data_IF_407431891526
#
_entry.id   IF_407431891526
#
_cell.length_a   1.000
_cell.length_b   1.000
_cell.length_c   1.000
_cell.angle_alpha   90.00
_cell.angle_beta   90.00
_cell.angle_gamma   90.00
#
_symmetry.space_group_name_H-M   'P 1'
#
loop_
_entity.id
_entity.type
_entity.pdbx_description
1 polymer ?
#
# COMPACT_ATOMS: atom_id res chain seq x y z
N UNK A 1 -0.29 -18.53 -2.35
CA UNK A 1 -0.28 -18.01 -1.34
C UNK A 1 -0.56 -17.06 -0.87
N UNK A 2 -1.85 -17.07 0.23
CA UNK A 2 -2.36 -15.91 0.81
C UNK A 2 -1.12 -14.02 0.76
N UNK A 3 -1.53 -13.26 0.81
CA UNK A 3 -0.80 -11.92 1.44
C UNK A 3 -1.10 -11.67 2.73
N UNK A 4 0.27 -11.60 3.13
CA UNK A 4 0.07 -10.87 4.51
C UNK A 4 -0.12 -9.66 4.87
N UNK A 5 1.22 -8.69 3.93
CA UNK A 5 1.04 -7.28 4.23
C UNK A 5 0.38 -6.53 2.89
N UNK A 6 -0.34 -5.47 3.18
CA UNK A 6 -0.32 -4.66 1.86
C UNK A 6 0.55 -3.75 1.69
N UNK A 7 0.74 -3.52 0.30
CA UNK A 7 1.80 -2.30 0.15
C UNK A 7 1.24 -1.11 -0.08
N UNK A 8 1.73 0.11 -0.20
CA UNK A 8 1.43 1.27 0.09
C UNK A 8 2.15 2.61 -1.18
N UNK A 9 1.84 2.99 -2.10
CA UNK A 9 2.43 3.80 -3.19
C UNK A 9 3.90 4.26 -2.43
N UNK A 10 4.16 5.13 -1.38
CA UNK A 10 5.34 5.89 -1.16
C UNK A 10 6.28 4.66 -0.63
N UNK A 11 5.65 3.50 0.29
CA UNK A 11 6.83 2.82 0.21
C UNK A 11 7.45 1.67 -0.83
N UNK A 12 6.32 1.38 -1.65
CA UNK A 12 6.17 0.76 -3.15
C UNK A 12 7.99 1.78 -3.82
N UNK A 13 7.07 3.29 -3.91
CA UNK A 13 8.39 3.82 -4.83
C UNK A 13 9.69 4.30 -3.82
N UNK A 14 9.81 3.94 -2.55
CA UNK A 14 10.74 4.19 -1.86
C UNK A 14 11.59 3.14 -2.47
N UNK A 15 11.27 1.64 -2.65
CA UNK A 15 12.09 0.45 -3.06
C UNK A 15 12.72 0.76 -4.29
N UNK A 16 11.89 1.76 -5.50
CA UNK A 16 12.32 2.10 -6.95
C UNK A 16 13.13 2.82 -6.63
N UNK A 17 12.77 4.14 -6.15
CA UNK A 17 13.92 5.52 -6.36
C UNK A 17 14.79 5.27 -5.34
N UNK A 18 15.95 4.83 -5.38
CA UNK A 18 17.38 4.87 -4.57
C UNK A 18 17.72 6.67 -4.05
N UNK A 19 17.04 7.47 -4.46
CA UNK A 19 17.18 9.12 -3.75
C UNK A 19 16.25 9.64 -3.24
N UNK A 20 14.89 8.61 -2.79
CA UNK A 20 14.05 8.79 -2.09
C UNK A 20 14.50 8.72 -0.48
N UNK A 21 14.06 9.51 0.25
CA UNK A 21 15.03 9.34 2.15
C UNK A 21 14.13 7.96 2.40
N UNK A 22 13.59 7.89 2.32
CA UNK A 22 13.08 6.38 2.69
C UNK A 22 13.24 4.89 2.05
N UNK A 23 14.38 5.44 1.00
CA UNK A 23 14.98 3.94 0.12
C UNK A 23 15.37 2.47 0.95
N UNK A 24 15.94 3.47 1.95
CA UNK A 24 17.42 2.36 2.77
C UNK A 24 16.20 1.79 3.69
N UNK A 25 15.63 2.49 4.44
CA UNK A 25 14.77 1.78 5.65
C UNK A 25 13.37 0.74 5.24
N UNK A 26 13.04 1.41 3.68
CA UNK A 26 12.15 0.10 3.12
C UNK A 26 12.82 -0.60 2.47
N UNK A 27 13.74 -0.30 1.88
CA UNK A 27 14.30 -1.59 1.29
C UNK A 27 14.93 -2.82 2.35
N UNK A 28 15.43 -2.33 3.70
CA UNK A 28 15.84 -3.58 4.92
C UNK A 28 14.47 -4.08 5.31
N UNK A 29 13.24 -3.40 5.43
CA UNK A 29 11.66 -3.97 5.83
C UNK A 29 11.71 -5.15 4.71
N UNK A 30 11.66 -4.22 3.31
CA UNK A 30 11.13 -5.29 2.24
C UNK A 30 11.44 -6.92 2.42
N UNK A 31 12.86 -7.07 3.04
CA UNK A 31 13.94 -8.18 2.99
C UNK A 31 12.94 -9.29 3.56
N UNK A 32 12.38 -8.19 4.65
CA UNK A 32 11.81 -9.11 6.26
C UNK A 32 10.12 -9.75 5.96
N UNK A 33 9.79 -9.05 5.10
CA UNK A 33 8.41 -9.39 4.62
C UNK A 33 8.30 -10.52 3.54
N UNK A 34 7.18 -11.15 3.95
CA UNK A 34 6.73 -12.48 3.59
C UNK A 34 5.74 -11.95 2.17
N UNK A 35 6.46 -12.47 0.81
CA UNK A 35 5.73 -12.45 -0.35
C UNK A 35 4.42 -13.40 -0.41
N UNK A 36 3.46 -12.96 -1.37
CA UNK A 36 3.06 -11.53 -2.07
C UNK A 36 2.61 -10.82 -0.94
N UNK A 37 2.78 -9.33 -1.80
CA UNK A 37 2.50 -8.06 -1.16
C UNK A 37 1.24 -7.87 -1.76
N UNK A 38 0.03 -7.67 -0.85
CA UNK A 38 -1.27 -7.31 -1.77
C UNK A 38 -1.29 -5.61 -1.81
N UNK A 39 -1.83 -5.39 -2.92
CA UNK A 39 -1.91 -3.83 -3.03
C UNK A 39 -3.36 -3.69 -4.23
N UNK A 40 -3.88 -2.84 -4.49
CA UNK A 40 -4.72 -1.65 -5.41
C UNK A 40 -4.42 -1.44 -6.74
N UNK A 41 -5.42 -1.18 -7.44
CA UNK A 41 -5.11 -0.70 -8.93
C UNK A 41 -5.13 0.64 -8.72
N UNK A 42 -5.67 1.38 -7.84
CA UNK A 42 -5.29 2.45 -7.54
C UNK A 42 -3.80 3.09 -6.82
N UNK A 43 -3.39 2.25 -5.82
CA UNK A 43 -1.87 2.39 -5.40
C UNK A 43 -1.25 2.11 -6.80
N UNK A 44 -1.46 1.03 -7.55
CA UNK A 44 -0.60 0.93 -8.49
C UNK A 44 -0.43 2.59 -9.52
N UNK A 45 -1.73 2.71 -10.11
CA UNK A 45 -2.00 4.30 -10.56
C UNK A 45 -1.08 5.18 -10.15
N UNK A 46 -1.18 5.48 -9.13
CA UNK A 46 -0.75 6.27 -8.41
C UNK A 46 1.31 6.43 -8.48
N UNK A 47 1.57 5.12 -7.97
CA UNK A 47 3.21 4.64 -8.26
C UNK A 47 3.42 4.67 -9.77
N UNK A 48 2.39 4.57 -11.21
CA UNK A 48 3.24 4.69 -12.49
C UNK A 48 3.18 6.07 -12.44
N UNK A 49 1.83 6.90 -12.00
CA UNK A 49 2.46 7.78 -12.19
C UNK A 49 3.35 8.64 -11.52
N UNK A 50 3.81 9.23 -10.34
CA UNK A 50 5.03 9.18 -9.13
C UNK A 50 6.20 8.84 -10.29
N UNK A 51 6.03 7.67 -10.45
CA UNK A 51 7.40 7.20 -11.17
C UNK A 51 8.11 8.12 -12.93
N UNK A 52 6.67 8.41 -13.24
CA UNK A 52 6.55 9.14 -14.54
C UNK A 52 7.40 8.34 -15.42
N UNK A 53 8.03 9.23 -16.47
CA UNK A 53 8.51 8.39 -17.42
C UNK A 53 10.05 7.71 -17.41
N UNK A 54 10.22 7.68 -16.54
CA UNK A 54 11.72 6.72 -16.07
C UNK A 54 11.70 5.34 -16.28
N UNK A 55 12.25 5.11 -17.18
CA UNK A 55 12.11 3.58 -17.81
C UNK A 55 12.78 3.05 -16.90
N UNK A 56 13.76 2.66 -16.30
CA UNK A 56 14.22 1.99 -15.48
C UNK A 56 13.58 1.41 -14.05
N UNK A 57 12.59 2.76 -13.06
CA UNK A 57 11.89 2.01 -12.50
C UNK A 57 10.53 1.91 -13.12
N UNK A 58 10.13 1.76 -14.46
CA UNK A 58 8.99 1.47 -14.70
C UNK A 58 9.10 -0.51 -14.75
N UNK A 59 10.45 -0.24 -15.34
CA UNK A 59 11.11 -2.06 -15.68
C UNK A 59 10.78 -2.39 -14.31
N UNK A 60 11.35 -2.13 -13.16
CA UNK A 60 11.41 -2.55 -12.11
C UNK A 60 10.11 -3.41 -11.18
N UNK A 61 9.37 -1.90 -11.54
CA UNK A 61 8.08 -2.20 -11.21
C UNK A 61 6.87 -3.21 -11.69
N UNK A 62 7.27 -3.37 -13.08
CA UNK A 62 6.34 -4.15 -13.78
C UNK A 62 7.43 -5.51 -13.32
N UNK A 63 8.73 -5.71 -13.43
CA UNK A 63 9.09 -6.64 -12.46
C UNK A 63 8.88 -7.49 -11.09
N UNK A 64 8.12 -6.37 -10.25
CA UNK A 64 7.35 -7.01 -8.70
C UNK A 64 6.43 -7.51 -9.14
N UNK A 65 5.25 -6.81 -9.99
CA UNK A 65 4.48 -7.10 -10.82
C UNK A 65 4.40 -8.74 -11.26
N UNK A 66 5.06 -9.14 -12.27
CA UNK A 66 5.42 -9.98 -13.14
C UNK A 66 5.91 -11.46 -12.47
N UNK A 67 7.14 -11.22 -11.07
CA UNK A 67 8.00 -11.65 -10.48
C UNK A 67 6.79 -12.88 -9.27
N UNK A 68 5.15 -11.91 -9.28
CA UNK A 68 3.92 -12.19 -8.28
C UNK A 68 4.45 -11.68 -6.77
N UNK A 69 5.64 -11.11 -6.49
CA UNK A 69 5.60 -10.32 -5.37
C UNK A 69 5.06 -9.14 -4.56
N UNK A 70 4.02 -8.50 -5.98
CA UNK A 70 3.22 -7.86 -5.21
C UNK A 70 1.88 -8.49 -6.61
N UNK A 71 0.86 -8.55 -6.20
CA UNK A 71 -0.57 -9.25 -6.60
C UNK A 71 -1.62 -8.20 -5.93
N UNK A 72 -2.83 -7.81 -6.84
CA UNK A 72 -4.11 -7.14 -6.83
C UNK A 72 -4.76 -7.85 -6.44
N UNK A 73 -5.70 -6.77 -4.97
CA UNK A 73 -6.74 -7.16 -4.41
C UNK A 73 -7.61 -6.59 -5.38
N UNK A 74 -9.04 -7.08 -6.17
CA UNK A 74 -9.48 -6.42 -7.34
C UNK A 74 -11.23 -5.55 -6.32
N UNK A 75 -11.15 -5.02 -6.62
CA UNK A 75 -12.63 -4.21 -5.98
C UNK A 75 -13.61 -4.11 -7.48
N UNK A 76 -14.54 -4.84 -6.50
CA UNK A 76 -15.71 -4.18 -8.00
C UNK A 76 -16.51 -3.41 -7.71
N UNK A 77 -17.72 -3.13 -8.89
CA UNK A 77 -18.33 -1.92 -8.76
C UNK A 77 -19.10 -1.95 -7.18
N UNK A 78 -19.70 -3.04 -7.44
CA UNK A 78 -21.00 -3.28 -6.08
C UNK A 78 -19.55 -3.17 -4.67
N UNK A 79 -18.73 -2.99 -4.45
CA UNK A 79 -17.50 -3.02 -3.53
C UNK A 79 -17.57 -0.96 -3.18
N UNK A 80 -17.53 -0.86 -3.76
CA UNK A 80 -17.11 0.98 -4.20
C UNK A 80 -17.99 1.59 -2.77
N UNK A 81 -19.23 0.77 -2.65
CA UNK A 81 -19.97 2.20 -1.14
C UNK A 81 -19.22 1.74 -0.31
N UNK A 82 -18.59 0.68 0.14
CA UNK A 82 -17.86 0.14 1.34
C UNK A 82 -16.31 1.49 1.23
N UNK A 83 -15.74 1.35 0.02
CA UNK A 83 -14.57 2.51 -0.36
C UNK A 83 -15.54 4.27 -0.03
N UNK A 84 -16.46 4.63 -0.50
CA UNK A 84 -17.10 5.42 -0.32
C UNK A 84 -17.57 5.91 1.53
N UNK A 85 -17.76 5.05 2.23
CA UNK A 85 -17.91 4.84 3.67
C UNK A 85 -16.49 5.03 4.53
N UNK A 86 -15.84 4.92 4.08
CA UNK A 86 -14.33 5.07 4.93
C UNK A 86 -13.97 6.52 4.35
N UNK A 87 -14.51 6.98 2.92
CA UNK A 87 -13.87 8.18 2.43
C UNK A 87 -14.71 8.86 3.46
N UNK A 88 -15.81 8.64 3.78
CA UNK A 88 -16.84 9.92 4.73
C UNK A 88 -16.14 9.76 6.14
N UNK A 89 -15.88 8.80 6.49
CA UNK A 89 -15.48 8.04 7.80
C UNK A 89 -14.31 9.04 8.49
N UNK A 90 -13.19 9.06 7.27
CA UNK A 90 -12.36 9.87 7.60
C UNK A 90 -12.02 10.91 6.34
N UNK A 91 -13.34 11.51 6.80
CA UNK A 91 -13.09 12.54 5.85
C UNK A 91 -12.25 13.84 6.42
N UNK A 92 -12.44 14.11 7.44
CA UNK A 92 -11.45 15.23 8.04
C UNK A 92 -9.84 14.28 8.03
N UNK A 93 -9.41 13.52 7.98
CA UNK A 93 -7.96 12.85 8.30
C UNK A 93 -7.44 13.09 6.68
N UNK A 94 -8.45 13.52 5.19
CA UNK A 94 -8.28 13.56 4.29
C UNK A 94 -7.85 12.34 3.53
N UNK A 95 -8.27 10.98 3.91
CA UNK A 95 -8.61 10.20 3.24
C UNK A 95 -8.77 9.98 1.69
N UNK A 96 -7.84 9.37 0.71
CA UNK A 96 -7.80 9.79 -0.52
C UNK A 96 -8.20 8.45 -0.89
N UNK A 97 -8.90 7.62 -2.17
CA UNK A 97 -9.24 6.90 -2.58
C UNK A 97 -8.79 5.15 -2.54
N UNK A 98 -7.07 5.83 -2.67
CA UNK A 98 -5.94 4.37 -2.83
C UNK A 98 -5.81 4.20 -1.36
N UNK A 99 -5.99 4.72 -0.35
CA UNK A 99 -6.04 4.45 1.09
C UNK A 99 -7.18 3.89 1.30
N UNK A 100 -7.60 4.51 0.97
CA UNK A 100 -9.35 3.70 1.34
C UNK A 100 -9.68 2.34 0.81
N UNK A 101 -9.18 2.32 -0.84
CA UNK A 101 -9.35 0.40 -0.94
C UNK A 101 -8.26 -0.26 -0.08
N UNK A 102 -6.92 0.34 0.47
CA UNK A 102 -6.39 -0.36 1.03
C UNK A 102 -7.04 -1.20 2.65
N UNK A 103 -6.95 0.02 2.90
CA UNK A 103 -8.44 -0.41 4.29
C UNK A 103 -9.65 -0.88 4.18
N UNK A 104 -10.26 -0.93 2.98
CA UNK A 104 -11.17 -2.10 2.59
C UNK A 104 -10.49 -3.40 2.48
N UNK A 105 -9.19 -3.52 1.48
CA UNK A 105 -8.74 -4.88 0.96
C UNK A 105 -8.05 -5.36 2.57
N UNK A 106 -8.19 -4.65 3.43
CA UNK A 106 -7.61 -5.19 4.77
C UNK A 106 -8.24 -5.91 5.72
N UNK A 107 -9.61 -5.29 5.61
CA UNK A 107 -10.93 -6.15 6.05
C UNK A 107 -11.15 -7.30 5.87
N UNK A 108 -11.19 -7.31 4.46
CA UNK A 108 -12.32 -8.07 3.23
C UNK A 108 -10.98 -9.47 3.26
N UNK A 109 -9.79 -9.25 3.52
CA UNK A 109 -8.32 -10.02 3.09
C UNK A 109 -8.05 -10.72 4.39
N UNK A 110 -8.96 -10.12 5.56
CA UNK A 110 -8.10 -9.99 6.88
C UNK A 110 -6.91 -10.21 6.84
N UNK A 111 -5.69 -9.38 6.45
CA UNK A 111 -4.98 -8.79 6.23
C UNK A 111 -4.47 -7.53 7.56
N UNK A 112 -3.62 -7.64 7.80
CA UNK A 112 -3.26 -6.94 9.20
C UNK A 112 -2.10 -5.82 8.88
N UNK A 113 -0.85 -6.11 8.05
CA UNK A 113 0.13 -5.73 8.18
C UNK A 113 0.41 -4.08 7.35
N UNK A 114 0.22 -3.34 7.09
CA UNK A 114 1.12 -2.67 6.03
C UNK A 114 2.31 -1.81 6.00
N UNK A 115 2.95 -1.92 4.36
CA UNK A 115 4.02 -1.47 3.97
C UNK A 115 3.66 -0.27 3.44
N UNK A 116 4.50 1.15 4.24
CA UNK A 116 3.71 1.91 3.99
C UNK A 116 4.67 3.46 4.86
N UNK A 117 5.06 4.08 4.07
CA UNK A 117 6.10 5.44 4.65
C UNK A 117 5.46 6.47 5.24
N UNK A 118 3.75 6.42 5.55
CA UNK A 118 2.44 7.49 5.66
C UNK A 118 2.41 6.84 7.19
N UNK A 119 2.97 7.15 8.45
CA UNK A 119 2.82 6.28 9.64
C UNK A 119 1.64 7.80 10.07
N UNK A 120 1.48 8.67 9.76
CA UNK A 120 1.11 8.94 10.44
C UNK A 120 -1.02 8.99 10.01
N UNK A 121 -1.22 8.65 8.53
CA UNK A 121 -2.12 8.56 7.82
C UNK A 121 -3.34 7.06 8.69
N UNK A 122 -2.37 5.92 8.33
CA UNK A 122 -2.57 4.51 8.71
C UNK A 122 -2.09 4.40 10.37
N UNK A 123 -1.58 5.40 11.32
CA UNK A 123 -1.86 5.34 12.89
C UNK A 123 -3.31 5.59 13.11
N UNK A 124 -3.76 6.27 12.20
CA UNK A 124 -5.83 6.54 12.60
C UNK A 124 -6.70 5.82 11.88
N UNK A 125 -6.31 5.48 10.87
CA UNK A 125 -7.01 4.48 10.07
C UNK A 125 -7.40 3.15 11.11
N UNK A 126 -8.56 2.88 10.49
CA UNK A 126 -8.79 0.78 11.57
C UNK A 126 -9.03 -0.16 10.67
N UNK A 127 -9.06 -1.23 10.90
CA UNK A 127 -9.33 -2.64 10.37
C UNK A 127 -10.54 -2.51 10.59
N UNK A 128 -11.65 -2.55 9.45
CA UNK A 128 -13.18 -3.28 9.78
C UNK A 128 -13.27 -2.12 10.99
N UNK A 129 -12.72 -1.12 11.38
CA UNK A 129 -13.21 -0.11 11.97
C UNK A 129 -13.12 -0.18 13.50
N UNK A 130 -11.84 -1.14 13.54
CA UNK A 130 -11.56 -1.38 15.36
C UNK A 130 -10.19 -1.29 15.91
N UNK A 131 -9.58 -2.31 14.72
CA UNK A 131 -8.21 -2.97 15.06
C UNK A 131 -7.16 -1.78 14.37
N UNK A 132 -5.97 -1.45 14.97
CA UNK A 132 -4.97 -0.95 14.52
C UNK A 132 -4.07 -1.85 13.37
N UNK A 133 -3.74 -0.32 12.56
CA UNK A 133 -2.64 -1.42 11.46
C UNK A 133 -1.38 -1.41 12.14
N UNK A 134 -0.35 -2.49 12.25
CA UNK A 134 1.11 -2.62 12.46
C UNK A 134 1.30 -2.10 11.20
N UNK A 135 2.33 -1.44 11.67
CA UNK A 135 3.27 -0.65 10.46
C UNK A 135 4.34 -0.90 9.85
N UNK A 136 5.04 -0.77 8.91
CA UNK A 136 6.40 -1.32 8.69
C UNK A 136 6.40 -0.89 7.42
N UNK A 137 8.02 -0.21 7.37
CA UNK A 137 8.94 0.21 8.29
C UNK A 137 8.53 0.53 9.52
N UNK A 138 9.55 0.19 10.73
CA UNK A 138 8.60 0.65 12.23
C UNK A 138 9.66 1.98 12.25
N UNK A 139 10.96 1.62 11.89
CA UNK A 139 12.09 2.79 11.87
C UNK A 139 11.51 3.65 11.02
N UNK A 140 11.96 4.88 10.71
CA UNK A 140 11.82 6.24 10.16
C UNK A 140 13.65 6.65 9.77
N UNK A 141 13.24 7.43 8.39
CA UNK A 141 14.89 7.64 8.32
C UNK A 141 15.17 8.75 8.98
#
# INVERSE_FOLDING_TARGET
MAAETLADTGALLALLDESDEWHAVCSCAFQRLRFPLLTSEAVLTELFHMIGDYRPRKESAWGFIRSGAIVLGTIGHVELHHVHALMSRYEDCSMDFADATLVYLAARESIQVIFTVDHRDFSVYRIGGKRRFPILPVERP
#
